data_IF_190828404301
#
_entry.id   IF_190828404301
#
_cell.length_a   1.000
_cell.length_b   1.000
_cell.length_c   1.000
_cell.angle_alpha   90.00
_cell.angle_beta   90.00
_cell.angle_gamma   90.00
#
_symmetry.space_group_name_H-M   'P 1'
#
loop_
_entity.id
_entity.type
_entity.pdbx_description
1 polymer ?
#
# COMPACT_ATOMS: atom_id res chain seq x y z
N UNK A 1 24.82 -6.18 -18.33
CA UNK A 1 24.96 -6.28 -16.98
C UNK A 1 24.66 -6.20 -15.85
N UNK A 2 24.20 -6.64 -14.61
CA UNK A 2 23.35 -7.59 -13.62
C UNK A 2 22.40 -5.98 -13.12
N UNK A 3 21.34 -5.70 -13.17
CA UNK A 3 20.52 -4.48 -12.22
C UNK A 3 20.29 -5.57 -11.36
N UNK A 4 21.00 -4.70 -10.18
CA UNK A 4 20.45 -5.30 -9.17
C UNK A 4 19.38 -5.13 -8.67
N UNK A 5 18.68 -5.72 -7.94
CA UNK A 5 16.97 -5.31 -7.80
C UNK A 5 17.01 -4.60 -6.56
N UNK A 6 16.76 -3.44 -7.22
CA UNK A 6 16.34 -2.51 -6.01
C UNK A 6 15.25 -2.62 -5.21
N UNK A 7 14.61 -3.77 -5.15
CA UNK A 7 13.62 -4.16 -4.43
C UNK A 7 14.21 -5.70 -3.53
N UNK A 8 14.00 -6.09 -2.70
CA UNK A 8 14.17 -7.40 -2.05
C UNK A 8 13.01 -8.16 -1.85
N UNK A 9 12.19 -8.83 -1.93
CA UNK A 9 11.03 -9.76 -1.49
C UNK A 9 11.62 -10.28 -0.06
N UNK A 10 10.65 -9.73 0.98
CA UNK A 10 10.85 -10.52 2.28
C UNK A 10 9.64 -10.95 2.74
N UNK A 11 9.68 -12.34 3.48
CA UNK A 11 8.75 -12.89 4.44
C UNK A 11 8.59 -12.07 5.86
N UNK A 12 7.36 -12.16 6.29
CA UNK A 12 6.82 -11.67 7.64
C UNK A 12 5.65 -12.56 7.68
N UNK A 13 5.83 -13.28 9.22
CA UNK A 13 5.14 -13.83 10.35
C UNK A 13 3.96 -14.16 9.62
N UNK A 14 2.87 -12.50 9.57
CA UNK A 14 1.86 -12.86 8.99
C UNK A 14 1.17 -12.86 7.71
N UNK A 15 2.29 -12.79 6.50
CA UNK A 15 1.49 -12.99 5.12
C UNK A 15 0.54 -14.61 5.29
N UNK A 16 0.27 -14.75 4.28
CA UNK A 16 -1.15 -15.80 4.24
C UNK A 16 -0.15 -16.05 2.90
N UNK A 17 -0.56 -17.47 2.50
CA UNK A 17 -0.73 -17.83 0.87
C UNK A 17 -1.95 -19.09 0.88
N UNK A 18 -2.28 -18.31 -0.10
CA UNK A 18 -3.51 -19.00 -0.60
C UNK A 18 -2.77 -20.38 -0.93
N UNK A 19 -4.16 -21.13 -1.96
CA UNK A 19 -3.93 -22.71 -2.25
C UNK A 19 -3.07 -22.60 -3.38
N UNK A 20 -2.86 -21.39 -4.10
CA UNK A 20 -2.13 -20.98 -5.42
C UNK A 20 -0.35 -21.11 -4.84
N UNK A 21 -0.13 -20.75 -3.52
CA UNK A 21 1.18 -20.46 -3.27
C UNK A 21 1.68 -19.15 -2.86
N UNK A 22 1.15 -18.39 -3.23
CA UNK A 22 1.11 -16.67 -3.95
C UNK A 22 0.97 -16.10 -2.14
N UNK A 23 2.21 -15.41 -1.87
CA UNK A 23 2.05 -14.94 -0.51
C UNK A 23 1.37 -13.21 -0.24
N UNK A 24 0.16 -13.60 0.30
CA UNK A 24 -0.53 -12.22 0.57
C UNK A 24 0.25 -11.06 1.89
N UNK A 25 0.31 -10.03 2.04
CA UNK A 25 0.96 -8.67 0.78
C UNK A 25 1.98 -9.77 0.22
N UNK A 26 1.95 -9.05 -0.84
CA UNK A 26 4.06 -9.07 -1.47
C UNK A 26 4.40 -7.83 -0.54
N UNK A 27 5.75 -8.58 0.15
CA UNK A 27 6.48 -7.84 1.18
C UNK A 27 7.82 -7.09 0.56
N UNK A 28 7.63 -5.96 -0.25
CA UNK A 28 9.25 -5.45 -0.57
C UNK A 28 9.91 -4.09 0.35
N UNK A 29 11.26 -4.93 0.55
CA UNK A 29 12.30 -4.44 1.20
C UNK A 29 13.28 -3.79 0.35
N UNK A 30 14.33 -2.67 0.66
CA UNK A 30 15.01 -2.34 0.11
C UNK A 30 16.33 -3.62 -0.45
N UNK A 31 17.02 -3.48 -1.22
CA UNK A 31 18.21 -4.22 -1.39
C UNK A 31 19.53 -4.01 -0.44
N UNK A 32 19.93 -4.68 0.94
CA UNK A 32 20.90 -4.44 1.66
C UNK A 32 22.52 -3.92 1.23
N UNK A 33 22.29 -4.34 0.17
CA UNK A 33 23.97 -3.45 -0.94
C UNK A 33 24.09 -1.96 -0.71
N UNK A 34 22.72 -1.59 -0.46
CA UNK A 34 22.67 -0.01 -1.04
C UNK A 34 22.89 0.42 0.59
N UNK A 35 24.26 0.51 1.03
CA UNK A 35 24.26 0.82 2.55
C UNK A 35 24.55 2.16 2.73
N UNK A 36 24.95 3.30 1.53
CA UNK A 36 24.41 5.13 1.24
C UNK A 36 22.90 5.29 1.66
N UNK A 37 23.10 5.48 2.50
CA UNK A 37 21.48 6.55 3.01
C UNK A 37 20.43 6.31 1.44
N UNK A 38 19.55 5.15 1.74
CA UNK A 38 18.73 5.74 0.49
C UNK A 38 17.91 6.60 0.45
N UNK A 39 17.65 7.93 -0.57
CA UNK A 39 17.71 8.58 -0.57
C UNK A 39 16.36 8.49 -1.10
N UNK A 40 15.22 9.14 -0.90
CA UNK A 40 13.93 9.25 -1.39
C UNK A 40 13.81 9.70 -3.05
N UNK A 41 14.50 9.89 -3.65
CA UNK A 41 15.04 10.53 -5.47
C UNK A 41 15.43 8.75 -5.92
N UNK A 42 16.14 7.85 -5.22
CA UNK A 42 16.37 6.97 -5.53
C UNK A 42 15.02 6.20 -5.26
N UNK A 43 14.63 5.72 -4.12
CA UNK A 43 13.32 5.58 -4.42
C UNK A 43 12.36 5.44 -5.62
N UNK A 44 12.03 7.28 -5.86
CA UNK A 44 10.82 7.31 -6.72
C UNK A 44 11.50 6.94 -8.33
N UNK A 45 12.46 6.87 -8.50
CA UNK A 45 13.53 6.40 -9.43
C UNK A 45 13.33 5.00 -9.82
N UNK A 46 13.34 4.65 -8.77
CA UNK A 46 13.17 2.99 -8.94
C UNK A 46 11.54 2.17 -9.10
N UNK A 47 10.72 2.38 -8.20
CA UNK A 47 9.45 2.87 -9.01
C UNK A 47 8.67 2.94 -10.43
N UNK A 48 9.72 4.20 -10.46
CA UNK A 48 9.43 4.10 -12.14
C UNK A 48 10.00 3.48 -13.08
N UNK A 49 11.27 2.98 -12.81
CA UNK A 49 11.98 2.25 -13.68
C UNK A 49 10.96 0.41 -13.64
N UNK A 50 10.95 0.04 -12.10
CA UNK A 50 10.45 -0.70 -12.37
C UNK A 50 8.71 -0.96 -12.55
N UNK A 51 7.87 -0.17 -12.83
CA UNK A 51 6.34 0.01 -12.83
C UNK A 51 5.87 -1.23 -13.42
N UNK A 52 6.25 -1.59 -14.24
CA UNK A 52 5.59 -2.22 -15.07
C UNK A 52 5.69 -4.35 -13.77
N UNK A 53 6.74 -4.33 -13.76
CA UNK A 53 6.64 -5.35 -12.87
C UNK A 53 6.37 -5.27 -11.36
N UNK A 54 6.37 -4.10 -10.74
CA UNK A 54 5.42 -3.65 -9.78
C UNK A 54 4.20 -3.57 -9.80
N UNK A 55 3.46 -3.29 -10.48
CA UNK A 55 1.99 -3.54 -11.58
C UNK A 55 1.75 -5.37 -11.52
N UNK A 56 2.55 -5.81 -12.26
CA UNK A 56 2.31 -7.57 -12.33
C UNK A 56 2.41 -7.82 -10.61
N UNK A 57 2.90 -7.52 -10.25
CA UNK A 57 3.31 -8.25 -8.88
C UNK A 57 2.39 -7.68 -8.02
N UNK A 58 1.37 -6.29 -7.85
CA UNK A 58 0.06 -6.07 -7.61
C UNK A 58 -1.03 -6.79 -7.71
N UNK A 59 -0.96 -7.16 -9.08
CA UNK A 59 -1.99 -7.50 -9.90
C UNK A 59 -1.95 -9.16 -9.44
N UNK A 60 -1.17 -9.94 -9.06
CA UNK A 60 -0.86 -11.32 -8.53
C UNK A 60 -0.97 -11.14 -7.01
N UNK A 61 -0.67 -11.00 -6.17
CA UNK A 61 -0.47 -10.19 -4.82
C UNK A 61 -1.84 -9.99 -4.38
N UNK A 62 -2.32 -8.64 -4.82
CA UNK A 62 -3.90 -8.02 -4.38
C UNK A 62 -3.11 -6.84 -3.32
N UNK A 63 -1.87 -7.16 -3.03
CA UNK A 63 -1.68 -5.79 -2.00
C UNK A 63 0.36 -5.92 -2.12
N UNK A 64 1.04 -4.96 -2.17
CA UNK A 64 2.03 -4.83 -1.97
C UNK A 64 2.38 -4.23 -0.28
N UNK A 65 3.40 -4.07 0.44
CA UNK A 65 4.33 -3.80 1.44
C UNK A 65 5.06 -3.30 1.20
N UNK A 66 5.62 -1.50 1.35
CA UNK A 66 7.40 -1.25 0.85
C UNK A 66 7.34 -1.00 2.31
N UNK A 67 8.24 -1.58 2.46
CA UNK A 67 8.79 -1.60 4.33
C UNK A 67 10.49 -1.07 3.97
N UNK A 68 10.68 0.04 5.12
CA UNK A 68 12.38 0.21 5.01
C UNK A 68 13.06 1.22 4.33
N UNK A 69 11.85 2.01 3.15
CA UNK A 69 12.35 2.59 2.65
C UNK A 69 12.06 4.46 2.96
N UNK A 70 12.91 5.44 2.70
CA UNK A 70 13.00 6.75 3.23
C UNK A 70 12.09 7.92 3.40
N UNK A 71 10.60 7.24 3.39
CA UNK A 71 9.07 7.81 3.37
C UNK A 71 9.13 8.12 4.89
N UNK A 72 9.42 9.37 5.59
CA UNK A 72 9.25 10.10 6.72
C UNK A 72 8.37 10.88 6.77
N UNK A 73 6.94 11.62 5.80
CA UNK A 73 6.50 12.68 6.30
C UNK A 73 5.49 12.24 4.87
N UNK A 74 4.51 13.18 4.92
CA UNK A 74 2.96 13.08 4.08
C UNK A 74 3.48 13.69 2.76
N UNK A 75 4.50 14.86 2.51
CA UNK A 75 5.32 15.23 1.47
C UNK A 75 5.99 14.04 0.85
N UNK A 76 6.79 13.00 1.17
CA UNK A 76 7.40 12.03 1.30
C UNK A 76 6.81 11.58 0.50
N UNK A 77 5.81 10.64 1.44
CA UNK A 77 4.66 9.99 0.94
C UNK A 77 4.03 10.59 -0.41
N UNK A 78 3.44 11.63 -0.30
CA UNK A 78 2.68 12.40 -2.13
C UNK A 78 3.42 11.87 -3.07
N UNK A 79 4.91 12.23 -2.87
CA UNK A 79 6.34 11.97 -4.18
C UNK A 79 6.44 10.46 -4.32
N UNK A 80 6.31 9.33 -3.47
CA UNK A 80 6.32 7.97 -3.71
C UNK A 80 4.85 8.00 -4.64
N UNK A 81 3.95 8.40 -4.06
CA UNK A 81 2.26 8.37 -4.82
C UNK A 81 2.43 8.59 -6.16
N UNK A 82 3.29 10.12 -6.24
CA UNK A 82 3.04 10.69 -7.84
C UNK A 82 4.34 9.68 -8.72
N UNK A 83 5.63 8.90 -8.10
CA UNK A 83 6.31 8.01 -8.66
C UNK A 83 5.53 7.27 -9.36
N UNK A 84 4.42 6.36 -9.25
CA UNK A 84 3.63 5.44 -9.40
C UNK A 84 2.92 5.80 -10.98
N UNK A 85 2.70 7.33 -10.91
CA UNK A 85 2.02 7.61 -12.10
C UNK A 85 0.37 7.14 -12.07
N UNK A 86 -0.56 6.61 -11.04
CA UNK A 86 -1.73 6.22 -11.18
C UNK A 86 -2.61 7.52 -11.10
N UNK A 87 -4.05 7.42 -11.70
CA UNK A 87 -4.65 8.79 -11.72
C UNK A 87 -4.75 8.92 -10.28
N UNK A 88 -4.89 10.33 -10.08
CA UNK A 88 -5.83 10.18 -8.68
C UNK A 88 -7.45 10.01 -9.12
N UNK A 89 -7.96 9.55 -7.79
CA UNK A 89 -9.80 9.54 -7.64
C UNK A 89 -9.90 10.79 -6.91
N UNK A 90 -10.53 11.33 -7.13
CA UNK A 90 -11.29 12.65 -6.10
C UNK A 90 -12.13 12.31 -5.08
N UNK A 91 -12.10 12.51 -3.38
CA UNK A 91 -12.63 11.98 -2.71
C UNK A 91 -14.21 12.52 -2.71
N UNK A 92 -15.46 12.81 -3.70
CA UNK A 92 -16.27 13.04 -3.64
C UNK A 92 -17.33 12.00 -3.31
N UNK A 93 -18.45 12.32 -2.25
CA UNK A 93 -18.93 11.15 -1.97
C UNK A 93 -18.72 10.39 -0.73
N UNK A 94 -17.57 10.46 -0.20
CA UNK A 94 -16.83 9.84 0.93
C UNK A 94 -17.80 10.21 2.28
N UNK A 95 -18.03 8.40 2.51
CA UNK A 95 -18.23 8.81 4.33
C UNK A 95 -17.58 9.04 5.40
N UNK A 96 -16.74 9.04 5.65
CA UNK A 96 -16.03 9.13 6.24
C UNK A 96 -15.50 10.92 6.26
N UNK A 97 -14.90 11.59 7.08
CA UNK A 97 -14.12 13.08 7.13
C UNK A 97 -12.90 13.09 7.07
N UNK A 98 -11.79 13.34 6.28
CA UNK A 98 -10.70 13.14 5.65
C UNK A 98 -10.16 14.82 5.76
N UNK A 99 -9.45 15.09 5.74
CA UNK A 99 -8.74 16.07 5.81
C UNK A 99 -7.35 16.18 4.65
N UNK A 100 -7.30 17.02 3.73
CA UNK A 100 -6.18 16.98 2.99
C UNK A 100 -5.03 17.11 3.70
N UNK A 101 -3.81 16.70 3.79
CA UNK A 101 -2.74 16.81 4.29
C UNK A 101 -1.73 18.14 3.10
N UNK A 102 -1.32 17.14 2.18
CA UNK A 102 -0.38 17.60 1.02
C UNK A 102 -0.53 16.83 -0.44
N UNK A 103 -0.67 17.78 -1.67
CA UNK A 103 -1.42 16.89 -2.69
C UNK A 103 -2.48 16.03 -2.58
N UNK A 104 -2.02 14.89 -3.01
CA UNK A 104 -2.99 13.96 -3.44
C UNK A 104 -3.32 12.76 -1.86
N UNK A 105 -2.95 12.92 -0.63
CA UNK A 105 -2.77 12.98 0.97
C UNK A 105 -3.45 13.15 1.53
N UNK A 106 -4.48 12.48 2.33
CA UNK A 106 -5.53 12.66 2.94
C UNK A 106 -5.22 12.10 4.36
N UNK A 107 -5.50 12.55 5.60
CA UNK A 107 -5.95 11.90 6.31
C UNK A 107 -7.25 9.94 6.09
N UNK A 108 -6.95 9.33 6.94
CA UNK A 108 -7.98 8.00 6.29
C UNK A 108 -8.89 7.82 7.21
N UNK A 109 -8.98 8.06 8.63
CA UNK A 109 -10.72 7.67 9.59
C UNK A 109 -9.97 8.84 10.26
N UNK A 110 -11.22 9.98 10.73
CA UNK A 110 -11.07 10.45 11.81
C UNK A 110 -11.77 10.37 12.64
N UNK A 111 -12.66 8.61 12.76
CA UNK A 111 -13.36 8.14 13.63
C UNK A 111 -12.76 7.86 15.24
N UNK A 112 -13.11 8.16 15.94
CA UNK A 112 -12.47 7.68 17.65
C UNK A 112 -11.64 6.35 17.25
N UNK A 113 -10.54 6.65 18.13
CA UNK A 113 -10.03 5.32 18.49
C UNK A 113 -9.73 3.97 18.96
N UNK A 114 -10.77 4.16 19.83
CA UNK A 114 -11.72 2.95 20.35
C UNK A 114 -12.91 2.05 19.44
N UNK A 115 -12.90 2.84 18.03
CA UNK A 115 -13.83 2.35 17.13
C UNK A 115 -13.48 1.38 15.91
N UNK A 116 -13.75 -0.14 15.77
CA UNK A 116 -12.71 -1.16 14.90
C UNK A 116 -14.09 -0.68 13.89
N UNK A 117 -13.25 -0.38 12.48
CA UNK A 117 -13.76 -0.55 11.07
C UNK A 117 -14.16 -1.83 10.40
N UNK A 118 -15.18 -2.06 10.51
CA UNK A 118 -15.72 -2.94 9.62
C UNK A 118 -14.84 -3.39 8.21
N UNK A 119 -14.62 -4.36 7.92
CA UNK A 119 -13.86 -5.13 6.39
C UNK A 119 -14.86 -4.48 5.03
N UNK A 120 -14.25 -3.60 4.49
CA UNK A 120 -14.71 -3.16 3.32
C UNK A 120 -14.34 -2.79 2.69
N UNK A 121 -15.09 -2.52 0.57
CA UNK A 121 -14.24 -2.18 -0.27
C UNK A 121 -14.11 -0.65 -0.45
N UNK A 122 -13.13 0.22 -0.35
CA UNK A 122 -12.97 1.55 -0.67
C UNK A 122 -14.05 2.20 -1.67
N UNK A 123 -15.07 2.89 -0.86
CA UNK A 123 -16.55 3.69 -1.48
C UNK A 123 -16.77 2.73 -2.17
N UNK A 124 -17.28 1.27 -1.55
CA UNK A 124 -18.16 -0.19 -2.38
C UNK A 124 -19.41 0.72 -3.29
N UNK A 125 -19.70 1.80 -2.32
CA UNK A 125 -21.00 1.97 -2.43
C UNK A 125 -21.84 3.38 -3.40
N UNK A 126 -20.49 3.88 -4.17
CA UNK A 126 -20.74 4.46 -5.15
C UNK A 126 -20.41 4.04 -6.41
N UNK A 127 -20.53 4.51 -7.53
CA UNK A 127 -20.80 3.83 -9.14
C UNK A 127 -19.61 3.78 -9.73
N UNK A 128 -18.26 4.70 -9.18
CA UNK A 128 -17.42 4.49 -9.09
C UNK A 128 -16.38 4.60 -8.82
N UNK A 129 -15.62 3.52 -8.26
CA UNK A 129 -14.86 3.26 -6.74
C UNK A 129 -13.36 3.20 -7.08
N UNK A 130 -12.60 3.94 -6.36
CA UNK A 130 -10.91 3.69 -6.73
C UNK A 130 -10.47 2.33 -7.00
N UNK A 131 -9.79 2.14 -8.02
CA UNK A 131 -8.87 1.13 -8.49
C UNK A 131 -8.24 0.54 -7.65
N UNK A 132 -7.46 1.37 -6.89
CA UNK A 132 -6.05 1.36 -5.97
C UNK A 132 -5.90 2.32 -5.28
N UNK A 133 -5.45 1.77 -3.82
CA UNK A 133 -5.52 2.75 -2.23
C UNK A 133 -4.15 2.90 -1.79
N UNK A 134 -3.33 3.09 -1.20
CA UNK A 134 -2.38 3.48 -0.84
C UNK A 134 -2.52 4.18 0.43
N UNK A 135 -2.02 3.32 1.57
CA UNK A 135 -1.65 3.85 3.11
C UNK A 135 -0.07 3.74 3.40
N UNK A 136 0.00 5.07 4.23
CA UNK A 136 0.66 5.64 4.77
C UNK A 136 1.25 5.53 6.20
N UNK A 137 1.95 5.01 7.00
CA UNK A 137 2.18 5.53 8.49
C UNK A 137 3.49 6.35 8.54
N UNK A 138 2.99 7.50 8.99
CA UNK A 138 3.92 8.86 9.59
C UNK A 138 4.59 8.61 11.02
N UNK A 139 3.62 7.83 11.71
CA UNK A 139 3.77 7.54 13.11
C UNK A 139 3.45 6.22 13.37
N UNK A 140 4.17 5.58 14.11
CA UNK A 140 3.56 3.99 14.89
C UNK A 140 2.97 4.18 15.94
N UNK A 141 1.61 2.88 16.05
CA UNK A 141 0.89 3.23 16.89
C UNK A 141 1.54 2.53 17.76
N UNK A 142 1.33 2.96 19.44
CA UNK A 142 2.18 2.26 20.54
C UNK A 142 1.07 1.23 20.99
N UNK A 143 0.29 0.77 20.44
CA UNK A 143 -0.51 -0.57 20.54
C UNK A 143 -2.18 -0.34 19.35
N UNK A 144 -2.10 -1.47 18.82
CA UNK A 144 -3.34 -1.66 17.81
C UNK A 144 -3.13 -0.67 16.81
N UNK A 145 -4.00 -0.13 16.16
CA UNK A 145 -3.98 0.64 14.99
C UNK A 145 -3.77 0.07 13.71
N UNK A 146 -3.60 -1.58 13.39
CA UNK A 146 -3.01 -1.94 12.21
C UNK A 146 -3.99 -1.52 11.28
N UNK A 147 -4.24 -1.58 10.34
CA UNK A 147 -5.34 -1.87 8.98
C UNK A 147 -5.24 -3.48 8.42
N UNK A 148 -5.88 -3.93 9.38
CA UNK A 148 -5.82 -5.74 7.94
C UNK A 148 -6.49 -5.34 6.91
N UNK A 149 -5.92 -6.09 5.99
CA UNK A 149 -6.65 -6.56 4.85
C UNK A 149 -6.66 -7.97 4.47
N UNK A 150 -7.38 -7.94 3.46
CA UNK A 150 -8.14 -9.71 3.27
C UNK A 150 -8.14 -9.52 1.58
N UNK A 151 -8.18 -10.77 1.18
CA UNK A 151 -8.26 -11.17 -0.38
C UNK A 151 -9.94 -11.64 -0.61
N UNK A 152 -10.40 -10.65 -1.44
CA UNK A 152 -12.14 -10.40 -1.41
C UNK A 152 -12.57 -11.64 -1.92
N UNK A 153 -11.89 -11.70 -2.77
CA UNK A 153 -12.30 -13.49 -3.87
C UNK A 153 -12.15 -14.53 -2.93
N UNK A 154 -11.03 -14.60 -1.78
CA UNK A 154 -11.18 -15.91 -1.29
C UNK A 154 -12.25 -15.92 -0.05
N UNK A 155 -13.13 -14.32 0.57
CA UNK A 155 -13.88 -14.59 1.09
C UNK A 155 -15.40 -15.20 0.34
N UNK A 156 -15.17 -14.72 -1.12
CA UNK A 156 -16.39 -15.12 -1.54
C UNK A 156 -16.54 -16.53 -1.86
N UNK A 157 -15.07 -17.23 -2.64
CA UNK A 157 -15.36 -18.55 -2.61
C UNK A 157 -15.87 -19.27 -1.29
N UNK A 158 -15.19 -19.04 -0.32
CA UNK A 158 -15.60 -19.79 1.41
C UNK A 158 -17.01 -19.77 1.38
N UNK A 159 -17.73 -18.43 1.47
CA UNK A 159 -19.23 -18.25 1.62
C UNK A 159 -20.07 -18.96 0.47
N UNK A 160 -19.21 -19.47 -0.36
CA UNK A 160 -20.03 -20.73 -1.38
C UNK A 160 -20.17 -22.05 -1.01
N UNK A 161 -19.47 -22.13 -0.30
CA UNK A 161 -19.34 -23.71 0.54
C UNK A 161 -20.39 -23.54 1.61
#
# INVERSE_FOLDING_TARGET
MATGIFFQQLELPQQKSPADGVLFPAVLSPTSTTTKLQQLSTFKQAIIAHKPWLESLLLNSGAILFRGFPVTSPSDFNDVVEAFGFPEFSYVGGRASRTQVVGRVYTANESPLDKEVPFHHEMSYVPVSPKKLFFFCEEEPGEGGETPIVLSHIVYEKMKE
#
